data_IF_736773167559
#
_entry.id   IF_736773167559
#
_cell.length_a   1.000
_cell.length_b   1.000
_cell.length_c   1.000
_cell.angle_alpha   90.00
_cell.angle_beta   90.00
_cell.angle_gamma   90.00
#
_symmetry.space_group_name_H-M   'P 1'
#
loop_
_entity.id
_entity.type
_entity.pdbx_description
1 polymer ?
#
# COMPACT_ATOMS: atom_id res chain seq x y z
N UNK A 1 -15.17 28.46 4.26
CA UNK A 1 -16.31 27.35 3.28
C UNK A 1 -15.73 27.44 2.07
N UNK A 2 -14.45 27.81 1.41
CA UNK A 2 -13.99 28.59 0.09
C UNK A 2 -12.78 27.34 -0.42
N UNK A 3 -12.43 26.65 -0.06
CA UNK A 3 -11.20 25.65 -0.27
C UNK A 3 -11.55 24.40 -1.22
N UNK A 4 -13.03 24.28 -1.87
CA UNK A 4 -13.18 23.05 -2.21
C UNK A 4 -13.24 23.24 -4.01
N UNK A 5 -13.05 23.89 -4.63
CA UNK A 5 -13.59 24.45 -6.10
C UNK A 5 -12.09 24.15 -6.83
N UNK A 6 -10.86 23.89 -6.48
CA UNK A 6 -9.94 23.63 -7.43
C UNK A 6 -8.92 22.40 -7.75
N UNK A 7 -9.79 21.34 -7.43
CA UNK A 7 -9.08 19.86 -7.81
C UNK A 7 -9.52 19.34 -9.00
N UNK A 8 -9.60 20.11 -10.12
CA UNK A 8 -9.95 19.66 -11.25
C UNK A 8 -8.44 19.92 -12.30
N UNK A 9 -7.72 19.82 -11.57
CA UNK A 9 -6.00 20.54 -12.08
C UNK A 9 -4.65 19.86 -11.48
N UNK A 10 -5.24 18.99 -10.08
CA UNK A 10 -4.23 18.27 -9.55
C UNK A 10 -3.43 17.22 -10.59
N UNK A 11 -2.02 16.41 -10.51
CA UNK A 11 -1.97 15.55 -11.36
C UNK A 11 -2.13 14.19 -10.59
N UNK A 12 -1.55 14.47 -9.13
CA UNK A 12 -1.99 13.02 -8.07
C UNK A 12 -3.57 13.48 -7.96
N UNK A 13 -3.95 12.35 -7.45
CA UNK A 13 -5.45 12.16 -6.29
C UNK A 13 -4.78 11.79 -5.12
N UNK A 14 -5.72 12.17 -4.29
CA UNK A 14 -5.90 11.91 -2.14
C UNK A 14 -6.86 10.94 -2.07
N UNK A 15 -5.90 9.71 -1.36
CA UNK A 15 -6.76 8.59 -0.98
C UNK A 15 -6.86 8.34 0.47
N UNK A 16 -7.25 7.21 1.30
CA UNK A 16 -7.00 6.96 1.99
C UNK A 16 -7.14 5.31 1.84
N UNK A 17 -6.45 4.61 3.51
CA UNK A 17 -6.55 3.40 3.75
C UNK A 17 -7.88 3.35 5.03
N UNK A 18 -9.48 2.87 4.56
CA UNK A 18 -10.33 2.62 5.29
C UNK A 18 -9.60 2.88 6.70
N UNK A 19 -9.21 1.20 6.68
CA UNK A 19 -9.23 1.19 8.29
C UNK A 19 -7.97 1.90 9.02
N UNK A 20 -7.45 3.18 8.83
CA UNK A 20 -6.89 4.11 9.04
C UNK A 20 -8.04 5.16 9.62
N UNK A 21 -9.20 5.03 9.32
CA UNK A 21 -10.42 6.24 10.41
C UNK A 21 -10.94 5.10 11.78
N UNK A 22 -10.19 3.51 12.10
CA UNK A 22 -10.60 3.02 13.45
C UNK A 22 -11.83 2.79 13.52
N UNK A 23 -13.41 3.01 12.08
CA UNK A 23 -14.57 2.78 12.15
C UNK A 23 -15.04 1.42 11.37
N UNK A 24 -15.58 1.33 11.33
CA UNK A 24 -16.31 0.46 10.34
C UNK A 24 -16.32 0.84 8.49
N UNK A 25 -16.62 -0.02 7.53
CA UNK A 25 -16.27 0.25 6.41
C UNK A 25 -17.26 1.67 5.87
N UNK A 26 -18.58 1.65 5.74
CA UNK A 26 -19.66 2.63 5.36
C UNK A 26 -19.27 3.55 5.86
N UNK A 27 -18.63 3.89 6.88
CA UNK A 27 -18.59 5.47 8.07
C UNK A 27 -17.26 5.46 7.58
N UNK A 28 -16.11 4.97 6.93
CA UNK A 28 -15.03 4.83 6.50
C UNK A 28 -15.15 5.76 4.89
N UNK A 29 -16.20 4.84 4.34
CA UNK A 29 -16.38 5.80 3.18
C UNK A 29 -16.70 7.41 3.45
N UNK A 30 -17.64 7.51 4.41
CA UNK A 30 -18.32 8.69 4.58
C UNK A 30 -17.56 9.77 4.67
N UNK A 31 -16.36 9.23 5.61
CA UNK A 31 -15.81 10.90 6.22
C UNK A 31 -14.70 10.64 5.34
N UNK A 32 -14.15 9.70 4.02
CA UNK A 32 -13.79 10.05 3.61
C UNK A 32 -13.99 11.31 2.03
N UNK A 33 -14.95 11.13 2.06
CA UNK A 33 -15.96 11.95 1.26
C UNK A 33 -16.09 13.49 1.25
N UNK A 34 -16.28 12.91 3.22
CA UNK A 34 -16.46 14.36 3.82
C UNK A 34 -15.20 15.31 3.70
N UNK A 35 -14.09 14.39 3.87
CA UNK A 35 -12.80 15.37 3.86
C UNK A 35 -12.15 15.64 2.41
N UNK A 36 -13.47 15.20 1.53
CA UNK A 36 -13.11 15.99 0.13
C UNK A 36 -11.79 14.62 -0.78
N UNK A 37 -12.13 13.65 -0.30
CA UNK A 37 -10.82 12.78 -0.60
C UNK A 37 -11.31 11.64 -2.31
N UNK A 38 -10.66 11.52 -3.24
CA UNK A 38 -11.11 11.14 -4.26
C UNK A 38 -11.30 9.22 -4.38
N UNK A 39 -10.70 8.93 -3.35
CA UNK A 39 -10.81 7.46 -3.09
C UNK A 39 -10.31 6.63 -1.97
N UNK A 40 -10.32 5.92 -1.73
CA UNK A 40 -9.97 4.72 -0.94
C UNK A 40 -9.37 3.64 -0.89
N UNK A 41 -8.86 3.01 -0.14
CA UNK A 41 -7.75 1.42 -0.15
C UNK A 41 -8.80 0.76 0.91
N UNK A 42 -8.79 -0.37 0.28
CA UNK A 42 -9.95 -1.08 1.09
C UNK A 42 -8.78 -2.27 1.31
N UNK A 43 -9.23 -3.40 2.90
CA UNK A 43 -8.38 -4.27 2.80
C UNK A 43 -9.24 -5.29 2.82
N UNK A 44 -8.95 -6.66 1.79
CA UNK A 44 -9.71 -7.44 0.85
C UNK A 44 -9.62 -9.02 1.82
N UNK A 45 -8.33 -8.72 2.58
CA UNK A 45 -8.36 -10.16 2.66
C UNK A 45 -9.35 -10.86 3.92
N UNK A 46 -9.99 -9.86 4.81
CA UNK A 46 -10.47 -10.60 6.10
C UNK A 46 -11.71 -9.80 5.89
N UNK A 47 -12.57 -9.87 7.04
CA UNK A 47 -13.94 -8.83 6.90
C UNK A 47 -15.05 -8.73 6.06
N UNK A 48 -15.54 -7.84 6.62
CA UNK A 48 -16.87 -7.82 5.39
C UNK A 48 -16.75 -7.70 4.03
N UNK A 49 -15.35 -7.23 3.50
CA UNK A 49 -15.14 -7.01 2.14
C UNK A 49 -14.18 -7.90 1.48
N UNK A 50 -14.29 -8.90 2.52
CA UNK A 50 -13.61 -10.37 1.48
C UNK A 50 -14.17 -10.83 0.38
N UNK A 51 -13.97 -11.42 -0.24
CA UNK A 51 -14.21 -12.33 -1.36
C UNK A 51 -14.66 -13.57 -0.71
N UNK A 52 -14.62 -14.03 0.55
CA UNK A 52 -15.56 -15.27 1.21
C UNK A 52 -16.53 -15.03 1.78
N UNK A 53 -16.45 -13.73 2.02
CA UNK A 53 -18.00 -13.01 3.03
C UNK A 53 -18.50 -12.08 2.21
N UNK A 54 -18.81 -11.01 1.39
CA UNK A 54 -18.95 -10.43 0.35
C UNK A 54 -20.15 -10.55 -0.48
N UNK A 55 -21.38 -10.45 -0.04
CA UNK A 55 -22.36 -11.25 -0.50
C UNK A 55 -22.94 -10.58 -1.91
N UNK A 56 -23.65 -10.82 -2.92
CA UNK A 56 -24.05 -9.77 -4.18
C UNK A 56 -24.89 -8.47 -3.01
N UNK A 57 -25.59 -8.68 -2.26
CA UNK A 57 -26.00 -7.77 -1.45
C UNK A 57 -25.15 -6.16 -1.14
N UNK A 58 -24.62 -7.07 -0.52
CA UNK A 58 -23.02 -6.07 0.12
C UNK A 58 -22.48 -5.44 -1.20
N UNK A 59 -22.24 -6.35 -2.12
CA UNK A 59 -21.60 -5.76 -3.11
C UNK A 59 -21.80 -4.83 -3.87
N UNK A 60 -23.33 -4.41 -4.36
CA UNK A 60 -24.11 -3.39 -4.74
C UNK A 60 -24.26 -2.42 -3.48
N UNK A 61 -24.59 -2.55 -2.64
CA UNK A 61 -24.45 -2.12 -1.30
C UNK A 61 -23.48 -0.76 -1.63
N UNK A 62 -21.75 -1.43 -1.50
CA UNK A 62 -20.80 -0.65 -1.53
C UNK A 62 -20.24 0.16 -2.95
N UNK A 63 -20.87 -0.37 -3.60
CA UNK A 63 -21.01 0.07 -5.04
C UNK A 63 -21.44 0.81 -5.38
N UNK A 64 -22.94 1.49 -4.59
CA UNK A 64 -23.74 2.55 -4.59
C UNK A 64 -23.28 3.48 -3.99
N UNK A 65 -22.38 3.28 -2.55
CA UNK A 65 -22.35 4.15 -1.63
C UNK A 65 -21.29 4.82 -2.37
N UNK A 66 -20.15 3.82 -2.75
CA UNK A 66 -18.88 4.85 -3.42
C UNK A 66 -19.50 5.89 -4.46
N UNK A 67 -20.22 5.83 -5.63
CA UNK A 67 -20.94 6.20 -6.19
C UNK A 67 -21.61 7.35 -5.92
N UNK A 68 -22.50 7.34 -5.24
CA UNK A 68 -23.05 8.87 -4.21
C UNK A 68 -21.97 9.76 -3.46
N UNK A 69 -21.17 8.92 -3.32
CA UNK A 69 -20.33 9.79 -2.71
C UNK A 69 -19.09 10.37 -3.19
N UNK A 70 -19.02 10.16 -4.57
CA UNK A 70 -18.29 10.10 -5.59
C UNK A 70 -17.02 10.04 -5.15
N UNK A 71 -16.46 8.45 -4.97
CA UNK A 71 -15.36 7.91 -4.11
C UNK A 71 -15.12 6.54 -5.06
N UNK A 72 -13.94 6.66 -5.95
CA UNK A 72 -13.18 5.58 -6.08
C UNK A 72 -12.21 4.50 -5.35
N UNK A 73 -12.45 3.07 -5.65
CA UNK A 73 -11.40 2.40 -5.50
C UNK A 73 -10.03 2.57 -5.73
N UNK A 74 -8.93 2.96 -5.01
CA UNK A 74 -7.91 3.43 -5.23
C UNK A 74 -7.15 2.11 -5.69
N UNK A 75 -7.02 1.37 -4.54
CA UNK A 75 -6.72 -0.02 -4.74
C UNK A 75 -7.42 -0.92 -3.34
N UNK A 76 -7.47 -2.25 -3.81
CA UNK A 76 -7.75 -3.13 -2.86
C UNK A 76 -6.39 -3.51 -2.06
N UNK A 77 -6.12 -4.30 -0.86
CA UNK A 77 -5.22 -4.31 -0.25
C UNK A 77 -5.48 -6.10 0.31
N UNK A 78 -4.84 -6.95 -0.72
CA UNK A 78 -4.75 -8.37 -0.47
C UNK A 78 -3.51 -8.86 0.48
N UNK A 79 -2.92 -8.20 1.32
CA UNK A 79 -1.82 -7.97 2.21
C UNK A 79 -2.60 -9.38 3.12
N UNK A 80 -2.36 -10.66 3.30
CA UNK A 80 -2.58 -11.47 4.22
C UNK A 80 -1.64 -12.06 5.80
N UNK A 81 -0.84 -11.12 5.64
CA UNK A 81 -0.10 -11.01 6.91
C UNK A 81 1.12 -12.27 6.64
N UNK A 82 1.44 -12.37 8.19
CA UNK A 82 2.66 -13.29 8.32
C UNK A 82 4.15 -13.52 7.12
N UNK A 83 4.43 -14.67 6.71
CA UNK A 83 5.69 -14.57 6.21
C UNK A 83 5.56 -14.20 4.81
N UNK A 84 4.08 -13.82 4.44
CA UNK A 84 3.97 -13.42 2.72
C UNK A 84 3.90 -14.42 1.61
N UNK A 85 4.86 -14.69 0.71
CA UNK A 85 4.97 -15.76 -0.82
C UNK A 85 6.12 -16.52 0.29
N UNK A 86 6.86 -16.50 0.66
CA UNK A 86 8.18 -17.04 1.33
C UNK A 86 8.12 -18.62 1.29
N UNK A 87 6.74 -19.13 2.36
CA UNK A 87 7.07 -20.20 2.27
C UNK A 87 5.86 -21.26 1.31
N UNK A 88 6.64 -22.12 1.23
CA UNK A 88 5.94 -22.74 -0.69
C UNK A 88 5.03 -23.71 -0.50
N UNK A 89 4.37 -24.35 0.99
CA UNK A 89 3.21 -24.96 1.40
C UNK A 89 2.25 -23.98 1.28
N UNK A 90 2.41 -22.78 1.90
CA UNK A 90 0.85 -21.98 1.84
C UNK A 90 1.18 -21.20 0.90
N UNK A 91 1.86 -20.97 -0.51
CA UNK A 91 1.52 -20.14 -1.71
C UNK A 91 0.21 -20.87 -2.52
N UNK A 92 0.03 -21.78 -2.19
CA UNK A 92 -0.94 -22.16 -3.24
C UNK A 92 -2.60 -21.71 -2.92
N UNK A 93 -2.69 -21.67 -1.57
CA UNK A 93 -3.54 -20.85 -1.13
C UNK A 93 -4.14 -19.58 -1.33
N UNK A 94 -2.00 -18.51 -0.69
CA UNK A 94 -2.18 -17.39 -0.92
C UNK A 94 -2.63 -16.68 -2.69
N UNK A 95 -1.72 -17.93 -3.76
CA UNK A 95 -1.83 -17.30 -4.94
C UNK A 95 -3.38 -17.53 -5.10
N UNK A 96 -4.61 -18.41 -4.72
CA UNK A 96 -5.98 -18.62 -4.93
C UNK A 96 -6.65 -17.42 -4.44
N UNK A 97 -6.60 -17.07 -3.25
CA UNK A 97 -7.12 -16.10 -2.25
C UNK A 97 -6.39 -14.60 -3.12
N UNK A 98 -5.04 -14.37 -3.57
CA UNK A 98 -5.12 -13.12 -4.44
C UNK A 98 -5.70 -12.90 -5.81
N UNK A 99 -5.78 -14.14 -6.23
CA UNK A 99 -6.73 -14.54 -7.77
C UNK A 99 -8.28 -13.73 -7.42
N UNK A 100 -9.00 -14.01 -6.25
CA UNK A 100 -10.20 -13.99 -6.03
C UNK A 100 -10.04 -12.28 -5.74
N UNK A 101 -8.89 -11.98 -4.64
CA UNK A 101 -9.02 -10.49 -4.57
C UNK A 101 -8.75 -9.50 -5.89
N UNK A 102 -8.12 -10.17 -6.84
CA UNK A 102 -8.27 -9.50 -8.03
C UNK A 102 -9.60 -9.35 -9.26
N UNK A 103 -10.26 -10.76 -9.01
CA UNK A 103 -11.58 -10.44 -9.32
C UNK A 103 -12.57 -9.70 -8.92
N UNK A 104 -12.40 -9.65 -7.66
CA UNK A 104 -13.08 -8.17 -6.72
C UNK A 104 -12.84 -7.30 -6.98
N UNK A 105 -11.25 -6.76 -7.04
CA UNK A 105 -10.80 -5.75 -7.88
C UNK A 105 -11.53 -5.03 -9.03
N UNK A 106 -11.54 -6.08 -10.37
CA UNK A 106 -11.94 -5.72 -11.20
C UNK A 106 -13.48 -5.91 -11.22
N UNK A 107 -14.33 -6.05 -10.57
CA UNK A 107 -15.94 -6.03 -10.28
C UNK A 107 -15.83 -4.72 -9.73
N UNK A 108 -15.08 -3.74 -8.66
CA UNK A 108 -14.92 -2.68 -7.81
C UNK A 108 -14.36 -1.67 -9.20
N UNK A 109 -13.77 -1.86 -10.38
CA UNK A 109 -13.38 -1.05 -11.09
C UNK A 109 -11.94 -0.44 -10.51
N UNK A 110 -11.23 -1.50 -9.41
CA UNK A 110 -9.77 -0.69 -9.20
C UNK A 110 -8.23 -1.82 -9.88
N UNK A 111 -7.83 -0.65 -10.16
CA UNK A 111 -6.57 -1.04 -11.17
C UNK A 111 -5.67 -1.58 -10.07
N UNK A 112 -5.14 -1.64 -9.27
CA UNK A 112 -4.05 -1.96 -8.26
C UNK A 112 -4.85 -2.51 -6.88
N UNK A 113 -4.40 -3.84 -6.62
CA UNK A 113 -4.17 -4.35 -5.64
C UNK A 113 -2.47 -4.49 -5.32
N UNK A 114 -2.38 -4.43 -4.01
CA UNK A 114 -1.17 -3.96 -2.62
C UNK A 114 -1.29 -5.70 -1.87
N UNK A 115 0.05 -5.34 -1.58
CA UNK A 115 0.43 -6.40 -0.56
C UNK A 115 1.87 -6.58 -0.30
N UNK A 116 1.98 -6.83 0.96
CA UNK A 116 3.24 -7.71 1.73
C UNK A 116 3.91 -8.68 0.80
N UNK A 117 4.49 -8.85 0.85
CA UNK A 117 5.20 -10.40 0.08
C UNK A 117 6.02 -11.53 0.94
N UNK A 118 6.55 -10.87 2.14
CA UNK A 118 7.46 -11.58 2.80
C UNK A 118 9.04 -10.46 2.51
N UNK A 119 10.01 -10.98 3.28
CA UNK A 119 11.44 -10.50 2.73
C UNK A 119 12.41 -11.29 1.42
N UNK A 120 12.30 -10.51 0.23
CA UNK A 120 13.35 -10.81 -0.82
C UNK A 120 14.46 -10.98 -0.76
N UNK A 121 14.87 -12.36 -0.84
CA UNK A 121 16.30 -12.75 -0.25
C UNK A 121 17.76 -11.53 -1.14
N UNK A 122 18.06 -11.08 -1.11
CA UNK A 122 19.09 -10.43 -1.92
C UNK A 122 20.03 -11.67 -2.85
N UNK A 123 20.48 -12.30 -2.40
CA UNK A 123 20.81 -13.92 -3.54
C UNK A 123 19.83 -14.45 -3.59
N UNK A 124 19.63 -14.43 -5.14
CA UNK A 124 19.03 -15.18 -6.20
C UNK A 124 19.06 -16.57 -6.01
N UNK A 125 20.13 -17.14 -5.62
CA UNK A 125 19.92 -18.68 -5.15
C UNK A 125 19.40 -19.27 -4.05
N UNK A 126 19.16 -18.47 -3.44
CA UNK A 126 18.81 -19.06 -2.19
C UNK A 126 17.12 -19.52 -2.47
N UNK A 127 16.60 -21.06 -2.37
CA UNK A 127 15.74 -21.45 -2.48
C UNK A 127 13.96 -20.68 -2.26
N UNK A 128 14.14 -19.41 -1.66
CA UNK A 128 13.09 -19.00 -1.80
C UNK A 128 12.73 -17.71 -2.20
N UNK A 129 13.50 -17.09 -2.74
CA UNK A 129 13.71 -16.37 -3.98
C UNK A 129 13.21 -17.22 -4.59
N UNK A 130 13.17 -18.43 -5.16
CA UNK A 130 12.20 -18.76 -6.48
C UNK A 130 10.58 -19.08 -6.51
N UNK A 131 10.68 -19.68 -5.06
CA UNK A 131 9.37 -19.69 -4.66
C UNK A 131 8.58 -18.30 -4.36
N UNK A 132 8.68 -17.36 -3.68
CA UNK A 132 8.28 -16.04 -4.10
C UNK A 132 8.06 -15.90 -5.27
N UNK A 133 9.26 -15.77 -6.54
CA UNK A 133 9.16 -15.14 -8.12
C UNK A 133 7.65 -15.89 -8.30
N UNK A 134 8.22 -17.57 -8.36
CA UNK A 134 6.82 -18.23 -9.15
C UNK A 134 5.22 -17.56 -8.53
N UNK A 135 4.98 -17.83 -7.43
CA UNK A 135 3.75 -17.19 -7.05
C UNK A 135 3.51 -16.17 -7.44
N UNK A 136 4.76 -14.97 -6.99
CA UNK A 136 4.26 -13.72 -7.54
C UNK A 136 3.94 -13.41 -9.21
N UNK A 137 4.97 -14.41 -9.96
CA UNK A 137 4.36 -14.48 -11.47
C UNK A 137 3.16 -14.79 -11.79
N UNK A 138 2.80 -15.84 -10.93
CA UNK A 138 1.10 -16.92 -11.45
C UNK A 138 0.33 -15.64 -11.36
N UNK A 139 0.51 -14.72 -10.00
CA UNK A 139 -0.56 -13.94 -9.22
C UNK A 139 -0.09 -12.72 -10.66
N UNK A 140 0.64 -12.02 -10.81
CA UNK A 140 0.98 -11.07 -11.70
C UNK A 140 0.04 -10.90 -13.23
N UNK A 141 0.92 -12.15 -13.49
CA UNK A 141 0.12 -12.80 -14.67
C UNK A 141 -1.44 -12.56 -14.92
N UNK A 142 -2.20 -13.08 -13.69
CA UNK A 142 -3.32 -12.82 -13.88
C UNK A 142 -4.04 -11.76 -13.58
N UNK A 143 -3.75 -10.85 -12.87
CA UNK A 143 -4.09 -9.79 -12.26
C UNK A 143 -3.88 -8.55 -14.11
N UNK A 144 -2.43 -8.68 -14.47
CA UNK A 144 -2.55 -8.22 -16.04
C UNK A 144 -3.86 -8.75 -16.62
N UNK A 145 -4.22 -9.92 -17.02
CA UNK A 145 -5.02 -10.29 -17.85
C UNK A 145 -6.77 -9.46 -17.93
N UNK A 146 -6.49 -9.47 -16.03
CA UNK A 146 -7.61 -8.35 -15.69
C UNK A 146 -7.75 -6.91 -15.61
N UNK A 147 -6.26 -6.27 -16.52
CA UNK A 147 -5.99 -5.25 -16.04
C UNK A 147 -5.61 -4.40 -15.25
N UNK A 148 -5.56 -5.20 -14.34
CA UNK A 148 -4.91 -4.75 -12.86
C UNK A 148 -3.72 -5.13 -12.90
N UNK A 149 -2.99 -4.14 -11.74
CA UNK A 149 -1.12 -4.08 -11.27
C UNK A 149 -1.20 -4.88 -9.99
N UNK A 150 -0.79 -5.79 -9.79
CA UNK A 150 -0.27 -7.13 -8.46
C UNK A 150 1.14 -5.31 -7.86
N UNK A 151 0.70 -4.87 -7.13
CA UNK A 151 1.54 -3.62 -6.22
C UNK A 151 2.57 -4.07 -5.32
N UNK A 152 3.82 -4.78 -5.14
CA UNK A 152 4.48 -4.93 -3.93
C UNK A 152 4.50 -3.69 -3.43
N UNK A 153 4.21 -3.54 -1.65
CA UNK A 153 4.40 -2.29 -1.02
C UNK A 153 6.22 -2.18 -0.84
N UNK A 154 6.55 -1.47 -0.90
CA UNK A 154 7.60 -1.73 -0.22
C UNK A 154 8.03 -1.81 1.29
N UNK A 155 9.51 -2.22 1.94
CA UNK A 155 9.49 -2.89 2.89
C UNK A 155 10.51 -2.71 3.43
N UNK A 156 11.08 -4.39 3.92
CA UNK A 156 12.41 -5.03 3.94
C UNK A 156 13.12 -4.95 2.95
N UNK A 157 12.93 -4.83 1.78
CA UNK A 157 14.18 -5.00 0.84
C UNK A 157 14.47 -3.24 0.33
N UNK A 158 15.60 -3.56 -0.33
CA UNK A 158 16.23 -2.75 -0.71
C UNK A 158 15.71 -2.08 -2.23
N UNK A 159 15.61 -1.03 -2.45
CA UNK A 159 14.88 -0.51 -3.72
C UNK A 159 15.16 -1.32 -4.91
N UNK A 160 16.70 -1.49 -5.34
CA UNK A 160 17.11 -2.43 -5.93
C UNK A 160 17.22 -3.94 -5.96
N UNK A 161 16.89 -4.31 -4.86
CA UNK A 161 16.67 -5.80 -4.64
C UNK A 161 15.39 -6.10 -5.25
N UNK A 162 14.34 -4.94 -4.61
CA UNK A 162 13.30 -4.91 -4.99
C UNK A 162 12.46 -4.58 -6.95
N UNK A 163 13.34 -4.19 -7.42
CA UNK A 163 14.02 -3.58 -8.95
C UNK A 163 13.85 -5.15 -9.77
N UNK A 164 15.31 -5.63 -9.47
CA UNK A 164 15.58 -6.94 -9.66
C UNK A 164 14.49 -8.18 -9.76
N UNK A 165 13.99 -8.16 -8.27
CA UNK A 165 13.04 -9.11 -8.26
C UNK A 165 11.73 -8.90 -9.08
N UNK A 166 11.12 -7.33 -9.57
CA UNK A 166 10.14 -7.11 -10.23
C UNK A 166 10.33 -7.10 -11.78
N UNK A 167 11.66 -7.16 -12.43
CA UNK A 167 12.45 -7.73 -13.60
C UNK A 167 12.49 -9.31 -14.14
N UNK A 168 12.43 -9.79 -12.63
CA UNK A 168 12.28 -11.30 -12.81
C UNK A 168 10.88 -11.87 -13.27
N UNK A 169 9.85 -11.12 -12.73
CA UNK A 169 8.41 -11.74 -13.30
C UNK A 169 8.31 -11.25 -14.71
N UNK A 170 7.06 -12.39 -15.12
CA UNK A 170 6.52 -12.23 -16.66
C UNK A 170 5.83 -10.90 -16.98
N UNK A 171 5.43 -9.75 -16.15
CA UNK A 171 4.86 -8.93 -15.85
C UNK A 171 3.88 -8.61 -15.43
N UNK A 172 2.58 -8.11 -14.93
CA UNK A 172 1.46 -7.36 -13.85
C UNK A 172 1.52 -7.26 -12.63
N UNK A 173 3.27 -6.89 -12.34
CA UNK A 173 3.36 -6.89 -10.70
C UNK A 173 4.30 -5.65 -10.58
N UNK A 174 3.90 -4.84 -10.24
CA UNK A 174 4.55 -3.09 -9.72
C UNK A 174 4.76 -2.63 -8.50
N UNK A 175 4.74 -1.51 -8.24
CA UNK A 175 5.07 -0.98 -6.98
C UNK A 175 4.22 -0.46 -6.23
N UNK A 176 4.19 -0.26 -4.79
CA UNK A 176 2.96 0.83 -4.40
C UNK A 176 4.18 0.87 -3.56
N UNK A 177 4.58 2.33 -3.60
CA UNK A 177 5.70 2.68 -2.97
C UNK A 177 5.41 3.44 -1.29
N UNK A 178 5.74 2.58 -0.54
CA UNK A 178 5.76 3.62 0.89
C UNK A 178 7.27 4.10 1.22
N UNK A 179 6.96 5.79 1.20
CA UNK A 179 8.04 6.21 1.64
C UNK A 179 8.62 6.46 3.04
N UNK A 180 7.53 5.99 4.14
CA UNK A 180 8.08 6.12 5.44
C UNK A 180 8.78 4.46 5.81
N UNK A 181 8.77 3.73 4.99
CA UNK A 181 9.11 2.30 5.06
C UNK A 181 10.30 2.18 5.13
N UNK A 182 10.94 2.82 3.73
CA UNK A 182 12.13 3.28 3.44
C UNK A 182 12.81 3.79 4.43
N UNK A 183 12.29 5.09 4.70
CA UNK A 183 13.26 5.80 5.86
C UNK A 183 13.61 4.79 7.26
N UNK A 184 11.91 4.16 7.78
CA UNK A 184 11.78 3.62 9.22
C UNK A 184 12.58 2.73 9.10
N UNK A 185 12.74 2.04 8.31
CA UNK A 185 13.15 0.14 8.18
C UNK A 185 14.43 -0.11 7.33
N UNK A 186 14.49 0.53 6.04
CA UNK A 186 15.89 0.11 5.29
C UNK A 186 16.91 1.37 5.44
N UNK A 187 16.72 2.53 5.82
CA UNK A 187 17.35 3.80 6.11
C UNK A 187 18.06 4.09 4.76
N UNK A 188 16.73 4.34 3.50
CA UNK A 188 16.99 4.53 1.86
C UNK A 188 15.90 6.11 1.97
N UNK A 189 17.03 6.35 1.05
CA UNK A 189 16.26 7.75 0.84
C UNK A 189 15.15 7.29 -0.90
N UNK A 190 13.57 7.83 -0.04
CA UNK A 190 12.65 7.25 -1.04
C UNK A 190 12.58 8.30 -2.37
N UNK A 191 13.36 9.08 -1.82
CA UNK A 191 13.48 9.81 -3.24
C UNK A 191 14.31 9.43 -4.18
N UNK A 192 15.35 8.69 -4.10
CA UNK A 192 15.98 7.88 -4.65
C UNK A 192 15.49 6.80 -5.50
N UNK A 193 14.50 6.44 -4.56
CA UNK A 193 13.70 4.83 -4.92
C UNK A 193 12.76 4.91 -5.80
N UNK A 194 12.12 6.37 -6.09
CA UNK A 194 11.07 6.90 -6.69
C UNK A 194 11.84 7.04 -8.46
N UNK A 195 12.88 7.55 -8.59
CA UNK A 195 13.93 7.60 -9.98
C UNK A 195 14.13 6.23 -10.50
N UNK A 196 14.45 4.94 -9.30
CA UNK A 196 15.70 3.98 -9.98
C UNK A 196 13.48 3.22 -10.38
N UNK A 197 12.82 3.20 -9.36
CA UNK A 197 11.66 2.01 -9.91
C UNK A 197 10.56 2.83 -10.58
N UNK A 198 10.83 3.89 -10.65
CA UNK A 198 9.98 5.08 -12.06
C UNK A 198 8.32 4.37 -12.77
N UNK A 199 9.45 2.77 -13.19
CA UNK A 199 8.85 2.50 -14.47
C UNK A 199 7.55 1.58 -14.06
N UNK A 200 7.68 1.11 -12.49
CA UNK A 200 7.20 0.39 -12.02
C UNK A 200 5.83 0.30 -10.64
N UNK A 201 6.28 2.03 -10.52
CA UNK A 201 5.62 2.46 -9.37
C UNK A 201 4.27 2.83 -10.16
N UNK A 202 2.94 2.16 -9.60
CA UNK A 202 1.43 2.40 -9.74
C UNK A 202 0.62 2.97 -8.50
N UNK A 203 1.04 2.82 -7.22
CA UNK A 203 0.23 3.81 -6.05
C UNK A 203 1.51 4.11 -5.40
N UNK A 204 1.22 4.47 -4.44
CA UNK A 204 2.13 5.36 -3.49
C UNK A 204 1.11 5.75 -2.28
N UNK A 205 1.72 5.06 -0.84
CA UNK A 205 1.49 5.85 0.72
C UNK A 205 1.65 7.36 0.94
N UNK A 206 0.87 7.80 1.88
CA UNK A 206 1.69 8.98 2.22
C UNK A 206 1.36 8.60 3.58
N UNK A 207 2.48 8.30 4.06
CA UNK A 207 3.08 7.54 5.59
C UNK A 207 3.89 8.42 6.02
N UNK A 208 4.46 8.86 6.96
CA UNK A 208 5.22 9.64 7.75
C UNK A 208 6.46 8.59 8.98
N UNK A 209 7.54 9.15 9.51
CA UNK A 209 8.03 7.97 10.31
C UNK A 209 9.14 8.80 11.00
N UNK A 210 10.24 7.99 11.78
CA UNK A 210 11.61 7.97 11.90
C UNK A 210 12.36 7.26 12.55
N UNK A 211 13.18 6.63 12.07
CA UNK A 211 14.33 6.04 12.22
C UNK A 211 14.97 5.74 13.27
N UNK A 212 14.55 5.31 14.57
CA UNK A 212 15.19 5.60 16.20
C UNK A 212 16.99 4.79 16.00
N UNK A 213 16.76 3.47 15.37
CA UNK A 213 17.84 2.66 15.78
C UNK A 213 18.10 1.56 14.53
N UNK A 214 19.03 1.57 14.02
CA UNK A 214 19.10 0.62 12.64
C UNK A 214 19.17 -0.65 13.13
N UNK A 215 18.34 -2.08 12.41
CA UNK A 215 18.89 -2.96 12.88
C UNK A 215 18.43 -3.63 11.22
N UNK A 216 18.62 -5.48 11.24
CA UNK A 216 18.30 -5.99 10.14
C UNK A 216 16.80 -5.58 9.53
N UNK A 217 16.30 -5.33 8.88
CA UNK A 217 14.26 -5.18 8.28
C UNK A 217 14.07 -7.09 8.47
N UNK A 218 14.86 -7.91 8.26
CA UNK A 218 14.02 -8.68 8.46
C UNK A 218 14.01 -9.49 9.90
N UNK A 219 14.54 -8.67 10.61
CA UNK A 219 14.14 -8.95 12.33
C UNK A 219 12.65 -8.37 12.69
N UNK A 220 12.85 -7.07 11.84
CA UNK A 220 11.43 -6.37 12.09
C UNK A 220 9.89 -7.22 11.26
N UNK A 221 10.66 -7.68 10.46
CA UNK A 221 9.39 -8.32 9.08
C UNK A 221 9.09 -9.19 9.95
N UNK A 222 9.55 -10.51 10.61
CA UNK A 222 9.45 -11.44 11.39
C UNK A 222 9.01 -11.46 12.00
N UNK A 223 8.98 -10.33 12.90
CA UNK A 223 8.09 -9.90 14.16
C UNK A 223 6.76 -9.74 13.96
N UNK A 224 6.50 -8.99 12.66
CA UNK A 224 5.07 -9.01 12.57
C UNK A 224 4.54 -9.90 11.83
N UNK A 225 5.43 -10.95 11.04
CA UNK A 225 4.32 -12.20 10.34
C UNK A 225 4.53 -13.07 11.75
N UNK A 226 5.44 -13.47 12.93
CA UNK A 226 5.02 -14.31 13.89
C UNK A 226 4.36 -14.34 15.10
N UNK A 227 3.62 -12.97 14.98
CA UNK A 227 2.66 -12.42 16.33
C UNK A 227 3.32 -11.27 17.17
N UNK A 228 4.20 -11.36 16.77
CA UNK A 228 5.53 -10.59 17.92
C UNK A 228 6.76 -11.23 18.57
N UNK A 229 7.83 -11.61 18.72
CA UNK A 229 8.51 -11.73 19.12
C UNK A 229 8.79 -11.42 20.56
N UNK A 230 8.35 -11.84 21.80
CA UNK A 230 8.00 -11.16 22.81
C UNK A 230 9.51 -10.16 23.59
N UNK A 231 10.18 -10.55 23.03
CA UNK A 231 11.27 -9.87 23.29
C UNK A 231 11.85 -8.24 22.77
N UNK A 232 10.86 -8.14 21.29
CA UNK A 232 11.01 -6.98 20.41
C UNK A 232 10.27 -5.85 20.57
N UNK A 233 10.34 -4.87 21.05
CA UNK A 233 9.68 -3.44 21.08
C UNK A 233 9.95 -3.28 19.93
N UNK A 234 9.51 -2.62 18.76
CA UNK A 234 9.56 -2.29 17.43
C UNK A 234 9.59 -0.89 17.71
N UNK A 235 9.36 -0.36 18.64
CA UNK A 235 8.92 1.29 18.73
C UNK A 235 10.30 2.13 19.55
N UNK A 236 11.02 0.70 19.78
CA UNK A 236 12.56 1.15 19.77
C UNK A 236 13.41 1.58 18.56
N UNK A 237 13.09 0.73 17.84
CA UNK A 237 13.59 1.08 16.46
C UNK A 237 13.01 1.99 15.42
N UNK A 238 12.12 2.40 15.35
CA UNK A 238 11.03 3.41 14.80
C UNK A 238 9.97 3.84 15.42
N UNK A 239 9.34 4.72 14.70
CA UNK A 239 8.06 5.38 15.31
C UNK A 239 7.15 6.09 14.14
N UNK A 240 6.26 5.83 13.75
CA UNK A 240 5.21 6.37 12.29
C UNK A 240 5.19 7.31 13.32
N UNK A 241 4.80 8.75 12.30
CA UNK A 241 4.31 10.11 13.04
C UNK A 241 2.87 10.33 11.96
N UNK A 242 2.43 11.90 12.69
CA UNK A 242 1.77 11.86 11.42
C UNK A 242 2.65 13.31 10.72
N UNK A 243 1.78 12.75 8.90
CA UNK A 243 2.76 13.23 7.94
C UNK A 243 2.64 14.71 8.01
N UNK A 244 4.43 15.19 8.03
CA UNK A 244 4.73 16.10 8.03
C UNK A 244 5.87 16.32 8.97
N UNK A 245 5.61 15.59 10.12
CA UNK A 245 6.13 15.41 11.34
C UNK A 245 7.62 13.83 11.60
N UNK A 246 7.87 13.52 11.01
CA UNK A 246 8.59 12.24 10.30
C UNK A 246 9.58 13.15 9.63
N UNK A 247 10.76 12.10 9.08
CA UNK A 247 11.99 12.03 8.58
C UNK A 247 11.87 12.25 6.72
N UNK A 248 10.54 11.48 5.98
CA UNK A 248 10.13 11.78 4.98
C UNK A 248 10.04 13.24 4.03
N UNK A 249 11.04 13.36 3.64
CA UNK A 249 11.24 15.20 2.63
C UNK A 249 10.31 14.91 1.37
N UNK A 250 8.67 15.24 2.11
CA UNK A 250 7.51 15.09 1.22
C UNK A 250 7.80 16.28 -0.19
N UNK A 251 8.30 17.20 0.01
CA UNK A 251 8.45 18.26 -0.98
C UNK A 251 9.53 18.01 -1.93
N UNK A 252 10.31 16.86 -1.76
CA UNK A 252 11.82 16.44 -2.64
C UNK A 252 10.93 15.06 -2.82
N UNK A 253 10.36 14.17 -2.12
CA UNK A 253 9.17 13.36 -2.99
C UNK A 253 8.05 13.16 -3.91
N UNK A 254 7.33 14.39 -3.61
CA UNK A 254 6.24 14.79 -4.11
C UNK A 254 6.86 15.48 -5.80
N UNK A 255 7.94 16.23 -5.46
CA UNK A 255 9.02 16.84 -7.03
C UNK A 255 9.40 15.33 -7.33
N UNK A 256 10.20 14.03 -7.19
CA UNK A 256 10.26 13.40 -8.02
C UNK A 256 9.20 12.25 -8.63
N UNK A 257 7.90 11.77 -7.85
CA UNK A 257 6.76 11.41 -8.25
C UNK A 257 6.80 12.29 -9.68
N UNK A 258 6.46 13.91 -9.81
CA UNK A 258 5.82 14.80 -10.38
C UNK A 258 7.07 14.68 -11.86
N UNK A 259 8.14 14.44 -11.36
CA UNK A 259 9.16 14.27 -12.43
C UNK A 259 9.31 13.21 -13.42
N UNK A 260 8.90 11.93 -12.87
CA UNK A 260 8.50 10.58 -13.33
C UNK A 260 7.34 10.63 -14.24
N UNK A 261 6.10 11.98 -14.04
CA UNK A 261 5.07 11.85 -14.79
C UNK A 261 4.10 11.04 -13.92
N UNK A 262 4.08 10.86 -12.37
CA UNK A 262 2.90 9.48 -11.55
C UNK A 262 1.83 10.49 -11.55
N UNK A 263 0.77 9.93 -11.96
CA UNK A 263 -0.48 10.84 -11.51
C UNK A 263 -1.68 9.74 -11.24
N UNK A 264 -1.14 8.47 -10.49
CA UNK A 264 -1.79 7.61 -9.46
C UNK A 264 -2.56 8.62 -7.99
N UNK A 265 -2.81 7.90 -6.97
CA UNK A 265 -2.81 8.44 -5.81
C UNK A 265 -1.97 8.15 -4.63
N UNK A 266 -1.67 9.44 -4.00
CA UNK A 266 -1.69 9.60 -2.67
C UNK A 266 -1.73 8.77 -1.58
N UNK A 267 -2.04 7.57 -1.02
CA UNK A 267 -3.12 6.93 -0.18
C UNK A 267 -2.49 7.08 1.29
N UNK A 268 -2.81 8.07 2.13
CA UNK A 268 -2.70 8.61 3.56
C UNK A 268 -3.01 6.73 3.98
N UNK A 269 -2.00 6.73 4.99
CA UNK A 269 -1.73 5.34 5.86
C UNK A 269 -1.52 6.21 7.31
N UNK A 270 -2.04 5.54 8.26
CA UNK A 270 -1.92 5.89 9.34
C UNK A 270 -2.50 4.84 10.42
N UNK A 271 -1.21 4.57 10.50
CA UNK A 271 -1.80 3.04 11.25
C UNK A 271 -1.66 2.92 12.96
N UNK A 272 -1.02 3.82 13.59
CA UNK A 272 -0.59 4.55 14.97
C UNK A 272 -1.50 5.29 15.16
N UNK A 273 -1.02 6.10 16.43
CA UNK A 273 -1.70 7.43 16.84
C UNK A 273 -3.37 7.42 17.81
N UNK A 274 -3.22 8.36 18.37
CA UNK A 274 -5.01 8.14 19.54
C UNK A 274 -5.87 8.78 18.66
N UNK A 275 -5.44 9.73 17.38
CA UNK A 275 -6.62 10.65 16.57
C UNK A 275 -6.50 10.68 15.04
N UNK A 276 -7.01 9.69 14.79
CA UNK A 276 -6.71 9.19 13.48
C UNK A 276 -7.57 10.28 12.34
N UNK A 277 -8.76 10.55 12.83
CA UNK A 277 -9.30 11.92 12.18
C UNK A 277 -8.29 12.71 11.95
N UNK A 278 -7.82 13.33 13.02
CA UNK A 278 -6.94 14.59 12.90
C UNK A 278 -6.17 14.42 12.72
N UNK A 279 -5.31 12.82 12.35
CA UNK A 279 -3.61 12.78 11.89
C UNK A 279 -3.84 12.79 9.93
N UNK A 280 -5.15 12.38 9.38
CA UNK A 280 -5.85 11.96 8.37
C UNK A 280 -5.90 13.62 8.05
N UNK A 281 -6.86 14.60 8.65
CA UNK A 281 -6.94 16.19 8.36
C UNK A 281 -5.39 16.83 8.03
N UNK A 282 -4.48 16.46 9.18
CA UNK A 282 -3.55 17.23 9.27
C UNK A 282 -2.54 16.70 7.45
N UNK A 283 -2.31 15.34 7.18
CA UNK A 283 -2.45 14.69 6.26
C UNK A 283 -2.37 15.41 5.30
N UNK A 284 -4.00 15.69 4.39
CA UNK A 284 -4.25 16.08 3.71
C UNK A 284 -4.04 18.00 3.74
N UNK A 285 -4.07 18.52 4.99
CA UNK A 285 -3.66 20.05 4.80
C UNK A 285 -2.01 20.04 4.71
N UNK A 286 -1.52 19.78 4.93
CA UNK A 286 0.12 18.99 4.83
C UNK A 286 0.28 19.15 3.19
N UNK A 287 -0.33 18.04 2.75
CA UNK A 287 0.20 17.71 1.42
C UNK A 287 -0.68 18.69 0.30
N UNK A 288 -1.71 19.30 0.30
CA UNK A 288 -2.61 20.11 -0.75
C UNK A 288 -1.70 20.91 -1.14
N UNK A 289 -0.87 21.65 -0.52
CA UNK A 289 0.32 22.63 -1.45
C UNK A 289 0.99 22.17 -2.12
N UNK A 290 1.54 20.85 -1.93
CA UNK A 290 3.13 20.68 -2.84
C UNK A 290 1.97 19.32 -4.22
N UNK A 291 0.87 19.27 -4.37
CA UNK A 291 0.72 18.54 -5.76
C UNK A 291 0.05 19.46 -6.39
#
# INVERSE_FOLDING_TARGET
>A
MRFIRNWKKRLMKLGVITDCFKTNLEESIRLASELGLNGVQIYATTGEFSPDTLTIEKKAFYKNLLIEKGLTVSALCADMGGHGFEIEKDNKIRVEKTKRIIDLASEFGAKVITTHIGVIPEDKNEPRYKVMLESLTECGLYAKEKGITLAIETGPEKATTLLQFIKNTKGGVGVNLDPANFVMVTDQDPVEAVYLLKDYIVHTHLKDGILLHKTDPKIIYDHFAEGGIELLNVSNYFIETPVGEGHVNFKKYIKALKDINYNGFLTIERETGPEPLKDIKQAISFIIPLI
#
